data_IF_529032977479
#
_entry.id   IF_529032977479
#
_cell.length_a   1.000
_cell.length_b   1.000
_cell.length_c   1.000
_cell.angle_alpha   90.00
_cell.angle_beta   90.00
_cell.angle_gamma   90.00
#
_symmetry.space_group_name_H-M   'P 1'
#
loop_
_entity.id
_entity.type
_entity.pdbx_description
1 polymer ?
#
# COMPACT_ATOMS: atom_id res chain seq x y z
N UNK A 1 -19.64 16.08 -9.68
CA UNK A 1 -18.87 14.69 -9.19
C UNK A 1 -18.41 14.13 -10.52
N UNK A 2 -17.12 14.55 -11.16
CA UNK A 2 -16.04 14.19 -11.85
C UNK A 2 -15.17 13.07 -11.50
N UNK A 3 -15.16 11.99 -12.08
CA UNK A 3 -14.32 10.53 -12.27
C UNK A 3 -13.17 11.40 -12.76
N UNK A 4 -11.97 11.74 -11.81
CA UNK A 4 -10.92 11.88 -12.31
C UNK A 4 -10.10 11.13 -12.80
N UNK A 5 -9.76 11.07 -14.01
CA UNK A 5 -8.79 9.92 -14.78
C UNK A 5 -7.89 9.92 -14.35
N UNK A 6 -7.19 8.86 -13.53
CA UNK A 6 -5.94 8.68 -13.24
C UNK A 6 -4.96 8.08 -14.06
N UNK A 7 -4.06 9.01 -14.62
CA UNK A 7 -3.29 8.68 -15.41
C UNK A 7 -2.17 7.83 -15.03
N UNK A 8 -1.90 6.63 -15.22
CA UNK A 8 -0.68 5.99 -14.92
C UNK A 8 0.39 6.24 -15.59
N UNK A 9 0.82 7.19 -15.03
CA UNK A 9 2.50 7.15 -15.60
C UNK A 9 3.44 7.24 -14.37
N UNK A 10 3.63 5.46 -14.75
CA UNK A 10 4.84 4.93 -13.77
C UNK A 10 5.81 5.22 -14.29
N UNK A 11 6.88 5.81 -13.82
CA UNK A 11 8.32 6.28 -14.47
C UNK A 11 9.37 4.78 -13.11
N UNK A 12 9.58 3.85 -14.29
CA UNK A 12 10.48 3.16 -13.61
C UNK A 12 12.26 3.53 -13.47
N UNK A 13 12.48 3.29 -12.52
CA UNK A 13 13.83 3.88 -12.08
C UNK A 13 14.76 2.64 -11.81
N UNK A 14 15.51 2.23 -12.63
CA UNK A 14 16.54 1.12 -11.68
C UNK A 14 17.13 1.34 -10.47
N UNK A 15 17.37 0.66 -9.92
CA UNK A 15 18.91 0.53 -8.82
C UNK A 15 18.56 -0.83 -8.32
N UNK A 16 19.75 -0.95 -7.91
CA UNK A 16 20.68 -2.70 -7.74
C UNK A 16 20.82 -3.04 -6.47
N UNK A 17 20.80 -4.54 -6.47
CA UNK A 17 20.70 -5.06 -5.43
C UNK A 17 19.67 -6.64 -5.76
N UNK A 18 21.06 -7.45 -5.80
CA UNK A 18 19.84 -8.74 -6.04
C UNK A 18 19.66 -9.57 -4.70
N UNK A 19 18.40 -9.91 -4.55
CA UNK A 19 18.42 -11.39 -3.69
C UNK A 19 16.74 -11.42 -3.44
N UNK A 20 16.40 -12.48 -4.08
CA UNK A 20 14.93 -13.12 -4.41
C UNK A 20 13.76 -11.85 -4.82
N UNK A 21 14.03 -11.29 -5.95
CA UNK A 21 12.84 -10.82 -6.56
C UNK A 21 11.98 -11.73 -7.02
N UNK A 22 11.40 -12.25 -6.34
CA UNK A 22 9.76 -12.88 -7.17
C UNK A 22 8.90 -11.79 -7.75
N UNK A 23 8.32 -11.66 -8.80
CA UNK A 23 8.09 -10.61 -9.40
C UNK A 23 6.79 -9.96 -8.72
N UNK A 24 6.11 -10.75 -8.53
CA UNK A 24 5.06 -10.89 -7.38
C UNK A 24 4.99 -9.67 -6.23
N UNK A 25 6.13 -10.46 -5.32
CA UNK A 25 7.13 -9.27 -4.33
C UNK A 25 7.30 -8.37 -3.98
N UNK A 26 7.99 -7.70 -5.37
CA UNK A 26 8.38 -6.84 -5.63
C UNK A 26 7.01 -5.80 -6.27
N UNK A 27 6.04 -6.28 -6.70
CA UNK A 27 5.16 -5.33 -6.78
C UNK A 27 3.94 -4.98 -5.58
N UNK A 28 4.28 -5.47 -4.78
CA UNK A 28 3.74 -5.67 -3.31
C UNK A 28 4.16 -4.39 -2.79
N UNK A 29 5.79 -4.07 -2.89
CA UNK A 29 6.55 -3.70 -2.27
C UNK A 29 6.70 -1.78 -3.22
N UNK A 30 6.51 -2.30 -4.19
CA UNK A 30 6.41 -0.45 -5.04
C UNK A 30 4.62 -0.43 -5.09
N UNK A 31 3.97 -1.03 -4.60
CA UNK A 31 2.35 -0.65 -4.71
C UNK A 31 2.39 0.24 -3.14
N UNK A 32 2.85 -0.52 -2.11
CA UNK A 32 3.05 0.27 -0.30
C UNK A 32 3.97 1.61 -0.41
N UNK A 33 5.37 1.51 -0.99
CA UNK A 33 6.33 2.40 -0.97
C UNK A 33 6.09 3.71 -2.28
N UNK A 34 6.23 4.62 -1.46
CA UNK A 34 6.51 5.79 -2.78
C UNK A 34 5.44 6.75 -2.97
N UNK A 35 4.25 6.64 -2.17
CA UNK A 35 3.11 6.99 -2.13
C UNK A 35 2.63 8.56 -1.77
N UNK A 36 1.85 9.27 -2.07
CA UNK A 36 1.60 10.61 -2.43
C UNK A 36 -0.14 10.41 -2.05
N UNK A 37 -0.76 11.67 -1.33
CA UNK A 37 -1.77 11.93 -1.40
C UNK A 37 -2.27 13.33 -2.09
N UNK A 38 -3.52 13.91 -2.32
CA UNK A 38 -3.68 15.25 -2.40
C UNK A 38 -5.01 15.56 -1.89
N UNK A 39 -4.76 16.23 -0.75
CA UNK A 39 -6.17 16.92 -0.71
C UNK A 39 -6.50 17.92 -1.15
N UNK A 40 -7.39 18.00 -2.20
CA UNK A 40 -7.93 19.43 -2.82
C UNK A 40 -8.98 19.66 -2.42
N UNK A 41 -9.38 21.01 -2.15
CA UNK A 41 -10.34 21.84 -0.97
C UNK A 41 -10.50 23.20 -2.44
N UNK A 42 -11.93 23.58 -3.03
CA UNK A 42 -12.09 24.42 -3.75
C UNK A 42 -10.26 24.32 -4.86
N UNK A 43 -10.34 25.73 -4.98
CA UNK A 43 -9.05 25.71 -5.65
C UNK A 43 -7.52 25.36 -4.91
N UNK A 44 -7.81 25.15 -3.56
CA UNK A 44 -6.01 24.31 -2.88
C UNK A 44 -5.73 23.13 -3.15
N UNK A 45 -4.40 22.74 -3.25
CA UNK A 45 -4.33 21.81 -3.26
C UNK A 45 -2.88 21.39 -2.22
N UNK A 46 -3.43 20.46 -1.23
CA UNK A 46 -2.23 20.07 -0.49
C UNK A 46 -1.49 18.52 -0.45
N UNK A 47 -0.42 18.69 -1.35
CA UNK A 47 0.45 17.40 -1.33
C UNK A 47 0.81 16.93 0.00
N UNK A 48 0.61 15.17 -0.07
CA UNK A 48 1.55 14.76 1.32
C UNK A 48 1.74 13.37 1.22
N UNK A 49 2.85 13.24 1.56
CA UNK A 49 4.04 11.89 1.36
C UNK A 49 3.28 10.67 2.50
N UNK A 50 2.88 9.43 2.11
CA UNK A 50 2.04 8.59 2.90
C UNK A 50 3.29 7.43 2.97
N UNK A 51 3.58 7.09 4.20
CA UNK A 51 4.29 6.08 4.80
C UNK A 51 3.90 4.22 5.49
N UNK A 52 2.45 4.94 5.47
CA UNK A 52 1.46 3.74 6.07
C UNK A 52 0.02 3.54 5.81
N UNK A 53 0.24 2.45 5.49
CA UNK A 53 -1.66 2.04 5.06
C UNK A 53 -1.90 1.69 3.91
N UNK A 54 -2.78 1.40 3.44
CA UNK A 54 -2.93 0.96 2.04
C UNK A 54 -3.87 1.74 0.53
N UNK A 55 -3.30 1.85 -0.41
CA UNK A 55 -4.19 2.82 -1.33
C UNK A 55 -5.87 2.49 -1.07
N UNK A 56 -6.60 3.49 -1.15
CA UNK A 56 -7.73 3.39 -1.04
C UNK A 56 -7.95 3.65 -2.52
N UNK A 57 -9.36 2.38 -3.40
CA UNK A 57 -9.63 2.66 -4.36
C UNK A 57 -9.10 1.32 -5.38
N UNK A 58 -7.85 0.74 -4.64
CA UNK A 58 -7.56 -0.48 -5.39
C UNK A 58 -7.84 -1.74 -4.78
N UNK A 59 -8.42 -2.74 -5.73
CA UNK A 59 -8.92 -4.01 -5.38
C UNK A 59 -8.35 -5.00 -5.00
N UNK A 60 -6.82 -4.86 -4.60
CA UNK A 60 -5.58 -5.37 -3.88
C UNK A 60 -6.14 -4.35 -2.28
N UNK A 61 -5.69 -3.24 -1.92
CA UNK A 61 -6.32 -2.86 -0.90
C UNK A 61 -6.97 -3.65 0.43
N UNK A 62 -7.69 -3.85 0.16
CA UNK A 62 -9.07 -4.80 0.59
C UNK A 62 -8.40 -6.14 0.82
N UNK A 63 -7.64 -6.72 0.35
CA UNK A 63 -6.91 -8.56 1.06
C UNK A 63 -5.69 -8.00 1.49
N UNK A 64 -5.04 -6.89 1.05
CA UNK A 64 -3.67 -6.57 1.99
C UNK A 64 -4.21 -6.00 3.25
N UNK A 65 -5.41 -5.27 3.68
CA UNK A 65 -5.85 -4.83 5.02
C UNK A 65 -5.83 -6.04 5.78
N UNK A 66 -6.72 -7.34 4.84
CA UNK A 66 -7.30 -8.31 5.65
C UNK A 66 -6.23 -8.98 6.19
N UNK A 67 -5.27 -9.35 5.29
CA UNK A 67 -4.05 -9.65 5.56
C UNK A 67 -2.99 -9.57 6.76
N UNK A 68 -3.56 -8.15 6.54
CA UNK A 68 -2.49 -7.14 7.99
C UNK A 68 -3.28 -7.04 9.57
N UNK A 69 -4.45 -7.44 9.46
CA UNK A 69 -5.23 -7.79 10.75
C UNK A 69 -5.52 -9.13 10.83
N UNK A 70 -5.42 -10.01 9.96
CA UNK A 70 -5.13 -11.35 10.74
C UNK A 70 -4.20 -11.91 11.54
N UNK A 71 -2.95 -11.19 11.30
CA UNK A 71 -2.10 -11.71 11.74
C UNK A 71 -1.91 -11.10 12.89
N UNK A 72 -2.44 -10.08 13.52
CA UNK A 72 -2.93 -9.18 14.47
C UNK A 72 -3.00 -9.89 15.74
N UNK A 73 -4.14 -10.98 15.27
CA UNK A 73 -4.57 -12.11 15.99
C UNK A 73 -3.66 -12.97 16.92
N UNK A 74 -2.35 -13.08 16.04
CA UNK A 74 -1.18 -14.03 16.83
C UNK A 74 -0.53 -12.91 17.69
N UNK A 75 -0.40 -11.91 17.74
CA UNK A 75 -0.37 -10.71 18.79
C UNK A 75 -0.72 -10.65 19.73
N UNK A 76 -1.82 -10.29 19.43
CA UNK A 76 -2.88 -9.87 20.93
C UNK A 76 -3.51 -11.44 21.17
N UNK A 77 -3.62 -12.54 20.75
CA UNK A 77 -4.16 -13.73 21.49
C UNK A 77 -2.56 -14.42 21.54
N UNK A 78 -1.58 -14.60 22.74
CA UNK A 78 -1.00 -15.74 23.41
C UNK A 78 -1.75 -16.78 23.36
N UNK A 79 -1.29 -18.11 22.80
CA UNK A 79 -2.15 -19.02 22.64
C UNK A 79 -2.29 -19.78 23.87
N UNK A 80 -3.76 -19.90 24.18
CA UNK A 80 -4.27 -20.33 25.44
C UNK A 80 -4.38 -22.34 25.06
N UNK A 81 -3.80 -23.00 24.43
CA UNK A 81 -4.19 -24.42 24.35
C UNK A 81 -3.39 -24.53 24.07
N UNK A 82 -2.23 -24.43 24.08
CA UNK A 82 -0.56 -25.95 24.71
C UNK A 82 -0.57 -25.50 26.07
N UNK A 83 -1.66 -26.81 26.99
CA UNK A 83 -0.84 -27.17 28.11
C UNK A 83 -2.22 -28.57 27.92
#
# INVERSE_FOLDING_TARGET
MELGSFNHTGTATCRPGGLLQLPSFHYFLTFLSDRSIVAAVDSHCSPKFISSGVPQGSVLSPTLFLLFINDLNRTFLPYPHLR
#
